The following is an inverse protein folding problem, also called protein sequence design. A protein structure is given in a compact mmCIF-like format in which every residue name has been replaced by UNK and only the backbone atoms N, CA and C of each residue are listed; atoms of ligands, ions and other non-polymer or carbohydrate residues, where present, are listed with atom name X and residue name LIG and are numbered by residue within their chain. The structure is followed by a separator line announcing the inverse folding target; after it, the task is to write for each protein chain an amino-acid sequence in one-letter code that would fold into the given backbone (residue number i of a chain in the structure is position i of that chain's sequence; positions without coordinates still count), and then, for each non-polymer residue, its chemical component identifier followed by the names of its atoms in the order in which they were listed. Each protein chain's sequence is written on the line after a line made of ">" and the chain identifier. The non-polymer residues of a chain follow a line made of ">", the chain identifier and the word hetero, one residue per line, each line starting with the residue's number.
data_IF_265113807502
#
_entry.id   IF_265113807502
#
_cell.length_a   1.000
_cell.length_b   1.000
_cell.length_c   1.000
_cell.angle_alpha   90.00
_cell.angle_beta   90.00
_cell.angle_gamma   90.00
#
_symmetry.space_group_name_H-M   'P 1'
#
loop_
_entity.id
_entity.type
_entity.pdbx_description
1 polymer ?
#
# COMPACT_ATOMS: atom_id res chain seq x y z
N UNK A 1 51.65 -15.33 -17.70
CA UNK A 1 50.93 -15.70 -19.07
C UNK A 1 49.60 -15.77 -18.42
N UNK A 2 48.62 -14.69 -19.16
CA UNK A 2 46.94 -14.68 -18.90
C UNK A 2 46.86 -14.53 -17.50
N UNK A 3 46.04 -13.16 -17.06
CA UNK A 3 45.36 -12.01 -17.67
C UNK A 3 43.99 -12.70 -17.90
N UNK A 4 42.88 -12.78 -17.23
CA UNK A 4 41.71 -12.80 -17.04
C UNK A 4 41.02 -12.08 -15.71
N UNK A 5 40.27 -10.98 -15.91
CA UNK A 5 39.54 -10.32 -15.23
C UNK A 5 38.17 -10.91 -15.66
N UNK A 6 37.74 -11.20 -14.27
CA UNK A 6 36.35 -11.61 -13.92
C UNK A 6 35.24 -10.38 -12.97
N UNK A 7 34.71 -9.58 -14.30
CA UNK A 7 33.96 -8.82 -14.17
C UNK A 7 32.93 -8.56 -13.43
N UNK A 8 32.48 -7.78 -12.44
CA UNK A 8 31.34 -7.38 -11.51
C UNK A 8 29.99 -8.09 -12.21
N UNK A 9 28.80 -8.51 -11.35
CA UNK A 9 27.77 -7.69 -11.09
C UNK A 9 27.24 -7.69 -9.87
N UNK A 10 27.44 -6.35 -9.36
CA UNK A 10 26.76 -5.30 -8.12
C UNK A 10 25.37 -5.58 -9.19
N UNK A 11 24.53 -6.07 -8.54
CA UNK A 11 23.13 -6.32 -8.28
C UNK A 11 22.68 -4.88 -7.84
N UNK A 12 22.81 -3.86 -8.42
CA UNK A 12 22.11 -2.84 -8.58
C UNK A 12 20.74 -2.86 -8.24
N UNK A 13 20.30 -3.30 -6.92
CA UNK A 13 18.77 -3.05 -5.91
C UNK A 13 18.33 -1.28 -6.58
N UNK A 14 17.77 -1.61 -7.85
CA UNK A 14 17.20 -0.46 -8.33
C UNK A 14 16.27 0.11 -7.03
N UNK A 15 16.64 0.87 -6.51
CA UNK A 15 15.99 1.50 -5.44
C UNK A 15 15.02 2.39 -6.19
N UNK A 16 13.89 2.09 -6.25
CA UNK A 16 12.50 2.08 -7.17
C UNK A 16 12.70 3.38 -5.92
N UNK A 17 12.98 4.86 -6.05
CA UNK A 17 12.57 5.92 -5.05
C UNK A 17 11.03 6.41 -6.30
N UNK A 18 9.73 5.41 -5.94
CA UNK A 18 8.42 5.97 -5.40
C UNK A 18 8.97 6.57 -4.70
N UNK A 19 7.94 7.88 -4.56
CA UNK A 19 7.43 8.96 -3.67
C UNK A 19 6.29 7.79 -2.87
N UNK A 20 6.48 6.75 -2.19
CA UNK A 20 5.90 6.22 -1.47
C UNK A 20 5.29 6.80 -0.52
N UNK A 21 4.48 7.43 -0.60
CA UNK A 21 3.85 8.19 0.54
C UNK A 21 4.00 7.24 1.77
N UNK A 22 4.50 7.64 3.08
CA UNK A 22 4.69 6.70 4.39
C UNK A 22 3.61 6.47 5.01
N UNK A 23 2.85 6.04 4.65
CA UNK A 23 1.44 4.96 5.00
C UNK A 23 0.76 5.17 6.98
N UNK A 24 2.51 4.92 7.11
CA UNK A 24 2.28 5.18 8.61
C UNK A 24 1.84 6.68 9.38
N UNK A 25 1.85 7.64 8.44
CA UNK A 25 1.83 8.89 8.66
C UNK A 25 0.06 9.12 8.25
N UNK A 26 -0.71 8.37 7.91
CA UNK A 26 -1.96 8.14 7.42
C UNK A 26 -3.39 7.82 8.69
N UNK A 27 -3.41 8.67 8.99
CA UNK A 27 -4.69 8.65 10.33
C UNK A 27 -5.40 7.41 10.44
N UNK A 28 -5.70 6.63 9.52
CA UNK A 28 -6.60 5.38 8.96
C UNK A 28 -5.08 4.50 9.00
N UNK A 29 -4.39 4.52 9.09
CA UNK A 29 -2.82 3.67 9.47
C UNK A 29 -3.24 2.57 10.09
N UNK A 30 -3.33 2.73 11.73
CA UNK A 30 -3.28 1.89 12.76
C UNK A 30 -4.47 1.01 12.57
N UNK A 31 -6.15 1.47 11.85
CA UNK A 31 -7.06 0.25 11.39
C UNK A 31 -6.76 -0.41 10.43
N UNK A 32 -5.95 0.26 9.45
CA UNK A 32 -5.31 -0.70 8.37
C UNK A 32 -4.75 -1.72 8.82
N UNK A 33 -3.52 -1.58 9.58
CA UNK A 33 -2.58 -2.61 9.88
C UNK A 33 -3.17 -3.74 10.66
N UNK A 34 -4.20 -2.93 11.78
CA UNK A 34 -5.11 -4.15 12.43
C UNK A 34 -5.86 -4.80 11.44
N UNK A 35 -6.50 -4.55 10.45
CA UNK A 35 -7.48 -5.10 9.72
C UNK A 35 -6.79 -5.72 8.71
N UNK A 36 -6.12 -5.31 8.22
CA UNK A 36 -5.13 -6.52 7.29
C UNK A 36 -3.33 -6.40 7.28
N UNK A 37 -3.05 -7.46 6.77
CA UNK A 37 -1.48 -7.42 6.87
C UNK A 37 -0.57 -6.46 5.88
N UNK A 38 -0.71 -5.40 6.06
CA UNK A 38 -0.32 -4.32 4.87
C UNK A 38 1.10 -4.64 4.18
N UNK A 39 1.85 -5.06 4.74
CA UNK A 39 3.51 -5.17 4.83
C UNK A 39 3.47 -6.40 3.65
N UNK A 40 2.60 -7.28 3.49
CA UNK A 40 2.17 -8.43 2.59
C UNK A 40 2.01 -8.15 1.04
N UNK A 41 1.52 -6.45 0.95
CA UNK A 41 0.67 -5.77 -0.24
C UNK A 41 1.87 -4.93 -0.37
N UNK A 42 1.69 -4.29 -1.92
CA UNK A 42 1.84 -3.45 -2.57
C UNK A 42 0.75 -2.10 -2.83
N UNK A 43 1.41 -1.06 -1.87
CA UNK A 43 0.23 0.29 -1.95
C UNK A 43 0.13 0.66 -2.84
N UNK A 44 -0.87 1.47 -3.21
CA UNK A 44 -1.31 1.96 -4.62
C UNK A 44 -2.28 3.40 -4.23
N UNK A 45 -1.84 4.89 -3.99
CA UNK A 45 -2.90 5.77 -3.63
C UNK A 45 -3.64 6.17 -4.85
N UNK A 46 -4.70 5.76 -4.94
CA UNK A 46 -5.39 6.18 -6.37
C UNK A 46 -5.75 7.78 -6.32
N UNK A 47 -6.14 8.12 -5.14
CA UNK A 47 -6.97 9.71 -4.53
C UNK A 47 -6.08 9.95 -3.10
N UNK A 48 -5.61 11.00 -3.19
CA UNK A 48 -5.67 11.75 -1.85
C UNK A 48 -6.36 13.33 -1.90
N UNK A 49 -6.77 13.54 -1.66
CA UNK A 49 -7.44 15.12 -1.72
C UNK A 49 -8.32 15.48 -0.39
N UNK A 50 -8.91 16.73 -0.09
CA UNK A 50 -9.20 17.24 0.90
C UNK A 50 -10.23 16.58 1.39
N UNK A 51 -11.11 15.99 0.33
CA UNK A 51 -12.49 14.95 1.16
C UNK A 51 -12.00 13.26 1.24
N UNK A 52 -11.34 12.86 0.44
CA UNK A 52 -11.18 10.88 0.73
C UNK A 52 -9.72 10.77 0.29
N UNK A 53 -9.31 9.65 0.98
CA UNK A 53 -8.16 8.91 0.55
C UNK A 53 -8.62 7.36 -0.43
N UNK A 54 -8.49 7.10 -1.29
CA UNK A 54 -8.45 5.69 -1.78
C UNK A 54 -6.75 5.10 -2.16
N UNK A 55 -7.02 3.85 -1.20
CA UNK A 55 -5.49 3.17 -1.30
C UNK A 55 -6.01 2.01 -1.87
N UNK A 56 -5.70 1.28 -2.85
CA UNK A 56 -5.65 -0.18 -3.35
C UNK A 56 -4.37 -1.02 -3.07
N UNK A 57 -4.36 -2.25 -2.84
CA UNK A 57 -3.56 -3.37 -2.02
C UNK A 57 -3.68 -4.11 -3.20
N UNK A 58 -2.32 -4.06 -4.18
CA UNK A 58 -1.96 -5.75 -4.26
C UNK A 58 -1.45 -6.22 -4.02
N UNK A 59 -1.98 -7.56 -4.37
CA UNK A 59 -1.26 -9.18 -4.79
C UNK A 59 -0.87 -9.48 -5.37
N UNK A 60 0.91 -9.22 -6.26
CA UNK A 60 1.12 -9.18 -7.56
C UNK A 60 0.40 -8.26 -8.44
N UNK A 61 -0.52 -8.57 -9.06
CA UNK A 61 -1.17 -7.56 -10.32
C UNK A 61 -2.21 -7.62 -10.08
N UNK A 62 -3.03 -8.29 -8.70
CA UNK A 62 -4.75 -8.54 -8.53
C UNK A 62 -4.67 -7.19 -7.27
N UNK A 63 -5.38 -6.66 -6.98
CA UNK A 63 -6.37 -6.18 -6.32
C UNK A 63 -6.75 -6.66 -5.26
N UNK A 64 -6.40 -7.16 -3.90
CA UNK A 64 -6.60 -7.81 -3.04
C UNK A 64 -7.64 -7.04 -2.34
N UNK A 65 -7.25 -5.71 -1.78
CA UNK A 65 -8.18 -4.77 -0.54
C UNK A 65 -8.00 -3.35 -1.15
N UNK A 66 -9.10 -2.82 -1.11
CA UNK A 66 -9.73 -1.33 -1.30
C UNK A 66 -10.01 -0.85 0.25
N UNK A 67 -9.13 0.53 0.71
CA UNK A 67 -9.10 1.42 1.74
C UNK A 67 -10.30 2.53 0.70
N UNK A 68 -11.17 3.21 1.41
CA UNK A 68 -12.05 4.20 1.22
C UNK A 68 -11.72 5.20 2.77
N UNK A 69 -10.72 5.91 3.04
CA UNK A 69 -11.19 7.15 3.89
C UNK A 69 -11.98 8.84 3.79
N UNK A 70 -13.46 8.76 4.20
CA UNK A 70 -13.54 10.12 4.08
C UNK A 70 -13.19 10.78 5.43
N UNK A 71 -12.04 11.81 5.24
CA UNK A 71 -11.48 12.69 5.71
C UNK A 71 -12.45 13.37 7.13
N UNK A 72 -12.96 14.26 6.21
CA UNK A 72 -14.21 15.15 7.13
C UNK A 72 -14.95 14.01 8.02
N UNK A 73 -15.49 13.17 7.70
CA UNK A 73 -16.01 12.45 8.90
C UNK A 73 -15.25 11.24 9.69
N UNK A 74 -13.89 11.23 9.48
CA UNK A 74 -12.90 10.26 9.70
C UNK A 74 -13.18 9.01 9.95
N UNK A 75 -14.27 8.73 8.68
CA UNK A 75 -14.62 7.63 8.09
C UNK A 75 -13.92 6.65 7.62
N UNK A 76 -13.64 5.15 7.84
CA UNK A 76 -13.16 4.21 6.90
C UNK A 76 -13.76 3.75 6.89
N UNK A 77 -13.78 2.90 5.08
CA UNK A 77 -13.91 1.58 5.01
C UNK A 77 -12.48 0.20 4.17
N UNK A 78 -12.89 -0.57 4.62
CA UNK A 78 -11.82 -1.42 4.11
C UNK A 78 -12.69 -2.96 3.45
N UNK A 79 -12.45 -3.07 2.31
CA UNK A 79 -12.88 -3.90 1.56
C UNK A 79 -12.24 -4.78 0.91
N UNK A 80 -12.13 -6.04 0.83
CA UNK A 80 -11.56 -7.31 0.00
C UNK A 80 -12.60 -7.38 -1.03
N UNK A 81 -11.85 -7.82 -1.91
CA UNK A 81 -12.31 -8.28 -3.31
C UNK A 81 -13.09 -9.98 -3.10
N UNK A 82 -12.59 -10.57 -1.90
CA UNK A 82 -13.11 -12.10 -2.11
C UNK A 82 -13.80 -12.25 -0.68
N UNK A 83 -14.57 -10.71 -0.27
CA UNK A 83 -15.27 -10.66 0.86
C UNK A 83 -16.86 -9.94 0.22
N UNK A 84 -17.86 -10.50 0.92
CA UNK A 84 -19.64 -9.66 0.38
C UNK A 84 -19.49 -8.59 1.11
N UNK A 85 -18.80 -8.38 2.77
CA UNK A 85 -19.05 -7.21 3.14
C UNK A 85 -17.58 -6.85 3.49
N UNK A 86 -17.88 -5.23 3.76
CA UNK A 86 -16.33 -4.80 4.24
C UNK A 86 -15.98 -5.69 5.30
N UNK A 87 -14.65 -5.27 5.52
CA UNK A 87 -14.16 -6.13 7.07
C UNK A 87 -13.62 -4.97 7.78
N UNK A 88 -14.18 -3.76 7.29
CA UNK A 88 -14.26 -2.79 8.48
C UNK A 88 -14.76 -1.75 7.93
N UNK A 89 -15.69 -0.73 8.62
CA UNK A 89 -16.56 0.26 7.63
C UNK A 89 -17.32 1.31 9.50
N UNK A 90 -16.58 2.18 10.01
CA UNK A 90 -16.53 2.46 10.99
C UNK A 90 -16.21 3.88 11.00
N UNK A 91 -16.03 4.63 11.81
CA UNK A 91 -15.32 6.15 12.16
C UNK A 91 -14.09 5.84 13.23
N UNK A 92 -12.96 6.54 13.09
CA UNK A 92 -11.84 6.74 13.76
C UNK A 92 -11.76 7.75 14.84
#
# INVERSE_FOLDING_TARGET
>A
MKKVLLATVASLFLVACSNADDLSTYEEYGVLEETIDVAQYEPKVETDNDGNRVILFYEDERVAYKSVYVKNERHLKVISTDAEAPLYNDTL
#
